data_IF_498482365015
#
_entry.id   IF_498482365015
#
_cell.length_a   1.000
_cell.length_b   1.000
_cell.length_c   1.000
_cell.angle_alpha   90.00
_cell.angle_beta   90.00
_cell.angle_gamma   90.00
#
_symmetry.space_group_name_H-M   'P 1'
#
loop_
_entity.id
_entity.type
_entity.pdbx_description
1 polymer ?
#
# COMPACT_ATOMS: atom_id res chain seq x y z
N UNK A 1 -1.96 21.61 1.15
CA UNK A 1 -2.11 19.93 1.32
C UNK A 1 -2.26 19.42 2.25
N UNK A 2 -3.01 18.09 2.82
CA UNK A 2 -2.71 17.71 4.01
C UNK A 2 -1.71 16.38 3.43
N UNK A 3 -0.98 15.95 4.60
CA UNK A 3 0.07 14.77 4.80
C UNK A 3 -0.73 13.41 4.51
N UNK A 4 -0.29 12.44 3.58
CA UNK A 4 0.02 11.04 3.70
C UNK A 4 0.79 10.58 4.63
N UNK A 5 0.20 9.74 5.55
CA UNK A 5 1.36 9.54 6.61
C UNK A 5 1.44 7.25 6.34
N UNK A 6 2.20 6.96 5.89
CA UNK A 6 2.14 5.87 5.67
C UNK A 6 2.52 4.91 7.27
N UNK A 7 2.33 3.72 7.79
CA UNK A 7 2.61 2.58 8.76
C UNK A 7 3.19 1.57 8.35
N UNK A 8 4.04 0.87 8.34
CA UNK A 8 4.13 -0.53 8.85
C UNK A 8 5.84 -1.34 7.68
N UNK A 9 5.42 -2.02 6.85
CA UNK A 9 7.26 -2.49 6.92
C UNK A 9 7.54 -2.32 5.44
N UNK A 10 9.17 -1.58 5.24
CA UNK A 10 9.78 -1.31 3.99
C UNK A 10 11.12 -2.58 4.49
N UNK A 11 11.41 -2.86 3.20
CA UNK A 11 11.95 -4.19 2.51
C UNK A 11 12.55 -4.41 1.62
N UNK A 12 13.70 -5.71 1.70
CA UNK A 12 13.94 -5.68 0.14
C UNK A 12 13.39 -7.02 -0.59
N UNK A 13 12.78 -6.87 -1.59
CA UNK A 13 12.79 -7.78 -2.54
C UNK A 13 14.04 -8.36 -3.66
N UNK A 14 14.63 -9.44 -3.51
CA UNK A 14 15.24 -9.76 -4.24
C UNK A 14 14.63 -10.93 -5.21
N UNK A 15 14.99 -10.53 -6.34
CA UNK A 15 13.73 -10.66 -8.00
C UNK A 15 15.21 -11.52 -8.62
N UNK A 16 14.37 -12.85 -8.75
CA UNK A 16 15.63 -13.79 -9.35
C UNK A 16 16.22 -12.97 -11.02
N UNK A 17 17.19 -13.49 -11.87
CA UNK A 17 17.19 -12.98 -12.63
C UNK A 17 16.82 -14.23 -13.89
N UNK A 18 16.63 -15.77 -13.03
CA UNK A 18 16.27 -16.76 -13.51
C UNK A 18 14.96 -16.91 -13.02
N UNK A 19 13.84 -17.77 -14.27
CA UNK A 19 12.76 -17.83 -14.41
C UNK A 19 12.85 -19.32 -14.14
N UNK A 20 11.36 -19.85 -13.81
CA UNK A 20 11.24 -21.62 -13.92
C UNK A 20 12.30 -22.21 -12.95
N UNK A 21 13.07 -22.24 -12.11
CA UNK A 21 13.77 -22.59 -11.30
C UNK A 21 13.11 -22.62 -9.86
N UNK A 22 13.49 -23.25 -8.55
CA UNK A 22 13.54 -23.17 -7.46
C UNK A 22 15.09 -22.45 -6.73
N UNK A 23 13.77 -21.16 -5.97
CA UNK A 23 14.91 -20.94 -5.20
C UNK A 23 16.01 -21.20 -4.97
N UNK A 24 16.19 -22.14 -4.61
CA UNK A 24 17.45 -22.99 -4.13
C UNK A 24 18.67 -22.72 -5.59
N UNK A 25 18.10 -22.66 -6.69
CA UNK A 25 18.72 -22.71 -7.72
C UNK A 25 19.58 -21.92 -8.77
N UNK A 26 18.43 -20.90 -7.79
CA UNK A 26 18.57 -19.06 -7.92
C UNK A 26 20.00 -19.08 -7.89
N UNK A 27 20.88 -18.37 -8.74
CA UNK A 27 22.16 -17.90 -8.95
C UNK A 27 22.53 -16.50 -8.49
N UNK A 28 21.47 -15.54 -9.52
CA UNK A 28 21.49 -13.69 -9.61
C UNK A 28 20.07 -13.50 -9.24
N UNK A 29 20.02 -12.50 -8.21
CA UNK A 29 19.14 -11.44 -7.68
C UNK A 29 19.51 -10.19 -7.85
N UNK A 30 18.45 -9.68 -8.21
CA UNK A 30 18.30 -8.09 -8.28
C UNK A 30 17.54 -7.54 -7.47
N UNK A 31 17.99 -6.73 -6.10
CA UNK A 31 17.60 -5.86 -5.65
C UNK A 31 16.61 -4.88 -5.21
N UNK A 32 15.51 -4.99 -4.87
CA UNK A 32 14.35 -3.85 -4.96
C UNK A 32 13.72 -3.03 -3.70
N UNK A 33 13.93 -2.17 -3.68
CA UNK A 33 12.84 -1.76 -2.51
C UNK A 33 11.43 -1.96 -2.67
N UNK A 34 11.23 -2.60 -1.64
CA UNK A 34 9.33 -2.95 -0.99
C UNK A 34 8.85 -2.62 -0.32
N UNK A 35 7.48 -3.07 0.46
CA UNK A 35 7.14 -3.23 1.27
C UNK A 35 5.58 -2.70 1.22
N UNK A 36 4.55 -2.86 1.17
CA UNK A 36 3.20 -1.99 0.38
C UNK A 36 3.02 -0.62 0.93
N UNK A 37 3.16 -0.19 2.23
CA UNK A 37 3.21 0.96 3.07
C UNK A 37 4.23 1.81 2.28
N UNK A 38 5.60 1.61 2.36
CA UNK A 38 6.47 2.32 1.64
C UNK A 38 6.51 2.57 0.10
N UNK A 39 5.58 1.39 -1.06
CA UNK A 39 5.31 1.56 -2.32
C UNK A 39 4.10 2.89 -2.27
N UNK A 40 2.97 2.75 -1.64
CA UNK A 40 1.63 3.66 -1.39
C UNK A 40 2.75 4.95 -0.81
N UNK A 41 3.72 4.88 -0.15
CA UNK A 41 4.15 6.26 0.31
C UNK A 41 5.02 7.00 -1.06
N UNK A 42 5.65 5.94 -1.40
CA UNK A 42 6.55 6.36 -2.95
C UNK A 42 5.95 6.92 -3.75
N UNK A 43 4.51 6.51 -4.31
CA UNK A 43 3.75 6.21 -5.03
C UNK A 43 2.43 7.85 -5.04
N UNK A 44 2.42 8.36 -3.56
CA UNK A 44 1.82 9.57 -3.17
C UNK A 44 2.63 10.71 -3.41
N UNK A 45 4.25 10.65 -3.16
CA UNK A 45 5.14 11.36 -2.90
C UNK A 45 5.83 11.67 -4.71
N UNK A 46 6.20 10.76 -5.31
CA UNK A 46 6.01 11.00 -6.67
C UNK A 46 5.28 11.84 -7.81
N UNK A 47 4.08 11.91 -7.28
CA UNK A 47 2.67 12.61 -7.62
C UNK A 47 3.19 13.87 -7.02
N UNK A 48 3.76 14.23 -5.92
CA UNK A 48 3.80 15.47 -5.39
C UNK A 48 2.96 15.60 -3.82
N UNK A 49 2.69 15.02 -3.80
CA UNK A 49 2.44 14.80 -2.79
C UNK A 49 3.54 14.52 -1.12
N UNK A 50 2.84 15.38 -0.44
CA UNK A 50 3.85 15.15 1.25
C UNK A 50 3.23 14.29 1.89
N UNK A 51 4.52 13.26 1.82
CA UNK A 51 4.05 11.31 2.27
C UNK A 51 5.54 11.22 3.29
N UNK A 52 4.77 10.72 4.13
CA UNK A 52 6.19 10.00 4.86
C UNK A 52 5.47 8.65 5.53
N UNK A 53 7.17 8.18 5.42
CA UNK A 53 7.16 6.69 5.95
C UNK A 53 7.04 6.45 7.40
N UNK A 54 6.17 5.91 8.81
CA UNK A 54 6.69 5.75 9.55
C UNK A 54 7.28 4.07 9.65
N UNK A 55 8.21 3.90 10.07
CA UNK A 55 8.98 2.40 9.96
C UNK A 55 9.84 1.98 10.74
N UNK A 56 10.59 0.64 10.84
CA UNK A 56 11.85 0.72 11.65
C UNK A 56 12.55 -0.29 10.76
N UNK A 57 14.11 -0.22 10.34
CA UNK A 57 14.67 -0.43 9.75
C UNK A 57 16.09 -0.79 10.26
N UNK A 58 16.79 -1.73 10.17
CA UNK A 58 18.06 -2.18 10.55
C UNK A 58 19.40 -0.92 10.62
N UNK A 59 20.19 -1.09 11.33
CA UNK A 59 21.54 -0.31 11.07
C UNK A 59 22.67 -1.42 10.04
N UNK A 60 21.47 -1.23 9.03
CA UNK A 60 22.71 -2.11 7.78
C UNK A 60 22.52 -1.75 6.63
N UNK A 61 23.10 -2.06 5.48
CA UNK A 61 23.46 -1.36 4.25
C UNK A 61 21.88 -1.62 3.24
N UNK A 62 20.88 -2.37 4.02
CA UNK A 62 19.79 -2.77 3.10
C UNK A 62 18.84 -1.39 3.79
N UNK A 63 18.94 -1.32 5.07
CA UNK A 63 18.20 -0.08 5.82
C UNK A 63 18.37 1.34 5.21
N UNK A 64 20.04 1.35 5.31
CA UNK A 64 20.81 2.29 4.09
C UNK A 64 19.88 2.53 2.93
N UNK A 65 20.21 1.70 2.49
CA UNK A 65 19.78 1.46 0.65
C UNK A 65 17.79 2.28 0.75
N UNK A 66 17.29 1.40 1.75
CA UNK A 66 15.54 1.60 1.46
C UNK A 66 15.45 3.22 2.22
N UNK A 67 16.13 3.54 2.97
CA UNK A 67 16.11 4.96 3.05
C UNK A 67 16.44 6.43 1.84
N UNK A 68 17.72 5.76 1.71
CA UNK A 68 17.90 6.73 0.18
C UNK A 68 16.80 6.31 -0.99
N UNK A 69 16.50 5.19 -1.51
CA UNK A 69 15.60 5.35 -2.21
C UNK A 69 13.85 5.44 -2.04
N UNK A 70 13.90 5.96 -0.61
CA UNK A 70 12.10 7.02 -0.18
C UNK A 70 12.77 7.77 -0.42
N UNK A 71 13.59 8.21 0.11
CA UNK A 71 14.28 9.82 0.13
C UNK A 71 14.31 10.24 -1.18
N UNK A 72 14.86 9.60 -2.11
CA UNK A 72 15.12 9.72 -3.76
C UNK A 72 13.49 10.00 -4.51
N UNK A 73 12.76 8.76 -3.80
CA UNK A 73 11.34 9.03 -3.94
C UNK A 73 10.10 10.33 -4.24
N UNK A 74 11.07 11.46 -2.71
CA UNK A 74 10.18 12.64 -2.51
C UNK A 74 9.75 11.87 -0.98
N UNK A 75 9.94 11.10 -0.81
CA UNK A 75 8.80 10.60 0.72
C UNK A 75 9.81 10.99 2.11
N UNK A 76 9.03 11.78 3.14
CA UNK A 76 9.85 12.26 4.07
C UNK A 76 10.23 10.85 5.55
N UNK A 77 11.34 10.91 5.02
CA UNK A 77 12.22 9.24 5.85
C UNK A 77 12.91 9.81 7.31
N UNK A 78 12.15 11.07 8.03
CA UNK A 78 12.71 11.45 9.37
C UNK A 78 11.80 10.66 10.29
N UNK A 79 10.77 10.49 9.88
CA UNK A 79 10.25 8.95 10.73
C UNK A 79 10.24 7.69 10.75
N UNK A 80 11.83 7.32 10.03
CA UNK A 80 11.96 5.80 10.26
C UNK A 80 12.95 5.61 11.23
N UNK A 81 12.97 4.89 11.96
CA UNK A 81 13.75 4.49 13.52
C UNK A 81 14.26 3.02 12.73
N UNK A 82 15.77 3.64 13.20
CA UNK A 82 16.78 2.77 13.35
C UNK A 82 17.01 1.69 14.25
N UNK A 83 17.37 0.50 14.03
CA UNK A 83 17.91 -0.36 15.55
C UNK A 83 19.01 -1.14 15.40
N UNK A 84 19.55 -1.63 16.36
CA UNK A 84 20.37 -2.77 15.89
C UNK A 84 20.45 -4.23 16.82
N UNK A 85 18.87 -4.15 17.15
CA UNK A 85 18.42 -5.27 17.80
C UNK A 85 17.55 -6.47 17.10
N UNK A 86 17.58 -5.79 15.35
CA UNK A 86 17.21 -7.14 14.74
C UNK A 86 17.78 -6.10 13.05
N UNK A 87 17.97 -7.25 11.60
CA UNK A 87 18.51 -6.50 10.74
C UNK A 87 17.13 -6.17 10.07
N UNK A 88 17.11 -5.59 8.91
CA UNK A 88 16.20 -5.26 7.83
C UNK A 88 15.37 -6.45 7.21
N UNK A 89 14.30 -6.51 6.99
CA UNK A 89 13.20 -7.44 6.56
C UNK A 89 14.19 -7.69 4.89
N UNK A 90 14.10 -9.11 4.80
CA UNK A 90 14.38 -9.51 3.12
C UNK A 90 13.11 -10.35 2.71
N UNK A 91 12.58 -10.52 1.66
CA UNK A 91 11.99 -11.11 0.84
C UNK A 91 12.65 -11.90 -0.37
N UNK A 92 12.66 -13.00 -0.58
CA UNK A 92 13.59 -13.77 -1.73
C UNK A 92 12.02 -14.01 -2.41
N UNK A 93 12.14 -13.80 -4.04
CA UNK A 93 11.45 -14.16 -4.74
C UNK A 93 11.72 -15.64 -5.52
N UNK A 94 10.64 -16.31 -5.69
CA UNK A 94 11.00 -17.65 -6.79
C UNK A 94 9.58 -17.09 -8.09
N UNK A 95 10.12 -16.97 -8.94
CA UNK A 95 8.97 -16.94 -10.49
C UNK A 95 9.34 -18.49 -11.07
N UNK A 96 7.99 -19.18 -10.73
CA UNK A 96 7.50 -20.11 -11.39
C UNK A 96 6.90 -20.10 -12.96
N UNK A 97 6.99 -21.49 -13.53
CA UNK A 97 6.92 -21.53 -15.45
C UNK A 97 5.19 -20.86 -15.40
N UNK A 98 4.42 -20.59 -14.49
CA UNK A 98 2.98 -20.37 -14.61
C UNK A 98 2.73 -19.16 -14.08
N UNK A 99 3.89 -18.43 -13.69
CA UNK A 99 3.40 -16.99 -13.85
C UNK A 99 3.53 -16.87 -11.85
N UNK A 100 2.88 -17.70 -11.33
CA UNK A 100 2.91 -17.83 -9.78
C UNK A 100 4.04 -17.54 -9.51
N UNK A 101 4.06 -16.60 -7.66
CA UNK A 101 5.60 -16.38 -7.59
C UNK A 101 5.51 -17.07 -5.71
N UNK A 102 6.60 -17.29 -5.64
CA UNK A 102 6.45 -18.25 -4.46
C UNK A 102 7.90 -16.85 -3.30
N UNK A 103 7.81 -16.94 -2.19
CA UNK A 103 8.37 -16.01 -1.35
C UNK A 103 8.66 -16.72 -0.02
N UNK A 104 10.38 -16.68 0.14
CA UNK A 104 10.65 -16.85 1.19
C UNK A 104 11.25 -15.70 2.00
N UNK A 105 10.50 -15.23 3.00
CA UNK A 105 10.64 -14.07 4.02
C UNK A 105 11.73 -14.29 5.52
N UNK A 106 12.63 -13.56 4.99
CA UNK A 106 13.44 -13.39 6.19
C UNK A 106 13.45 -12.02 7.47
N UNK A 107 12.46 -12.60 8.13
CA UNK A 107 11.62 -11.60 8.63
C UNK A 107 11.43 -12.35 10.23
N UNK A 108 11.79 -12.91 11.07
CA UNK A 108 11.77 -13.56 11.99
C UNK A 108 12.67 -13.39 13.26
N UNK A 109 12.94 -12.35 14.35
CA UNK A 109 12.12 -11.03 13.73
C UNK A 109 12.95 -10.28 12.93
N UNK A 110 12.66 -9.17 11.99
CA UNK A 110 13.35 -8.41 11.73
C UNK A 110 12.81 -7.12 12.09
N UNK A 111 13.79 -5.73 11.60
CA UNK A 111 13.04 -4.38 12.42
C UNK A 111 11.79 -4.21 12.42
N UNK A 112 11.39 -4.47 11.42
CA UNK A 112 10.21 -3.49 11.41
C UNK A 112 8.97 -3.97 12.40
N UNK A 113 9.33 -5.23 12.48
CA UNK A 113 8.10 -5.85 13.78
C UNK A 113 8.79 -5.43 15.08
N UNK A 114 9.83 -4.90 15.73
CA UNK A 114 10.17 -4.59 16.77
C UNK A 114 9.77 -2.93 16.81
N UNK A 115 8.90 -2.36 16.12
CA UNK A 115 9.14 -1.05 16.59
C UNK A 115 7.86 -0.52 16.96
N UNK A 116 7.80 -0.15 18.43
CA UNK A 116 7.15 -0.01 20.01
C UNK A 116 6.35 1.10 19.73
N UNK A 117 4.77 1.10 20.37
CA UNK A 117 4.16 2.92 20.57
C UNK A 117 4.87 3.65 21.17
N UNK A 118 6.11 3.19 21.95
CA UNK A 118 6.69 4.59 22.78
C UNK A 118 7.68 5.28 22.05
N UNK A 119 7.94 5.00 20.56
CA UNK A 119 8.40 5.55 19.22
C UNK A 119 7.90 6.33 18.41
N UNK A 120 6.42 6.51 18.65
CA UNK A 120 5.36 7.24 17.87
C UNK A 120 5.53 8.71 18.72
N UNK A 121 5.75 9.58 18.16
CA UNK A 121 5.70 11.21 18.39
C UNK A 121 4.50 11.52 17.61
N UNK A 122 3.75 12.13 19.10
CA UNK A 122 2.00 12.84 18.35
C UNK A 122 2.25 14.06 17.24
N UNK A 123 3.10 14.46 17.59
CA UNK A 123 3.68 15.49 16.34
C UNK A 123 3.70 14.93 14.89
N UNK A 124 4.13 14.02 15.03
CA UNK A 124 4.04 13.16 13.62
C UNK A 124 2.61 13.21 12.78
N UNK A 125 1.59 13.63 13.52
CA UNK A 125 0.24 13.16 13.52
C UNK A 125 -0.49 14.83 12.94
N UNK A 126 0.29 15.59 13.40
CA UNK A 126 0.33 16.71 12.89
C UNK A 126 -0.02 17.12 11.70
N UNK A 127 -1.26 17.79 11.31
CA UNK A 127 -1.58 17.74 9.54
C UNK A 127 -1.77 16.63 8.74
N UNK A 128 -1.59 15.50 9.19
CA UNK A 128 -2.34 14.39 8.79
C UNK A 128 -3.46 13.93 7.88
N UNK A 129 -3.95 13.88 7.04
CA UNK A 129 -4.87 13.79 5.95
C UNK A 129 -5.19 12.41 6.04
N UNK A 130 -4.35 11.46 6.04
CA UNK A 130 -4.61 10.14 6.00
C UNK A 130 -3.45 9.35 6.75
N UNK A 131 -3.93 8.06 7.61
CA UNK A 131 -3.30 7.18 7.58
C UNK A 131 -3.27 6.21 6.47
N UNK A 132 -2.24 5.43 6.42
CA UNK A 132 -2.40 4.15 5.62
C UNK A 132 -1.74 3.50 5.73
N UNK A 133 -2.19 1.64 6.08
CA UNK A 133 -1.46 0.81 6.72
C UNK A 133 -1.76 -0.62 5.93
N UNK A 134 -0.81 -1.47 6.01
CA UNK A 134 -1.34 -2.94 5.33
C UNK A 134 -1.15 -3.94 6.61
N UNK A 135 -1.82 -5.25 6.08
CA UNK A 135 -2.05 -6.71 6.91
C UNK A 135 -0.68 -7.00 7.51
N UNK A 136 0.56 -7.00 6.31
CA UNK A 136 1.98 -7.52 6.71
C UNK A 136 2.45 -7.33 8.19
N UNK A 137 1.87 -6.31 8.81
CA UNK A 137 2.75 -5.61 9.94
C UNK A 137 1.83 -5.79 11.21
N UNK A 138 0.63 -6.30 11.10
CA UNK A 138 -0.27 -6.78 12.07
C UNK A 138 -0.09 -8.08 12.82
N UNK A 139 0.49 -8.55 12.30
CA UNK A 139 1.31 -9.95 13.01
C UNK A 139 1.63 -9.84 14.58
N UNK A 140 1.56 -10.90 15.38
CA UNK A 140 1.80 -10.87 16.66
C UNK A 140 3.59 -10.79 16.82
N UNK A 141 3.47 -8.98 17.06
CA UNK A 141 4.82 -7.89 16.94
C UNK A 141 4.51 -7.08 17.52
N UNK A 142 5.40 -5.91 18.58
CA UNK A 142 5.16 -4.75 19.11
C UNK A 142 4.61 -3.61 17.99
N UNK A 143 5.05 -3.92 16.82
CA UNK A 143 4.71 -3.40 15.82
C UNK A 143 3.09 -3.54 15.90
N UNK A 144 2.04 -4.57 16.03
CA UNK A 144 0.63 -4.63 16.05
C UNK A 144 -0.11 -3.70 16.90
N UNK A 145 0.74 -3.36 18.21
CA UNK A 145 0.27 -2.56 19.33
C UNK A 145 0.76 -1.18 18.96
N UNK A 146 1.64 -0.80 18.05
CA UNK A 146 2.53 0.05 17.84
C UNK A 146 1.00 0.64 16.45
N UNK A 147 0.50 0.10 15.44
CA UNK A 147 -0.68 0.30 14.64
C UNK A 147 -1.93 1.59 15.35
N UNK A 148 -2.27 0.31 16.34
CA UNK A 148 -3.32 0.35 16.99
C UNK A 148 -3.01 2.02 17.77
N UNK A 149 -1.78 2.32 17.70
CA UNK A 149 -1.38 3.53 18.93
C UNK A 149 -1.46 4.94 17.70
N UNK A 150 -1.04 3.97 16.17
CA UNK A 150 -1.21 5.48 15.22
C UNK A 150 -2.23 5.48 15.07
N UNK A 151 -3.39 4.33 14.64
CA UNK A 151 -4.59 4.85 14.47
C UNK A 151 -5.35 5.66 15.40
N UNK A 152 -5.19 5.73 17.01
CA UNK A 152 -5.93 6.50 17.79
C UNK A 152 -4.79 7.64 17.38
N UNK A 153 -3.50 8.11 17.72
CA UNK A 153 -3.07 9.43 17.06
C UNK A 153 -4.03 10.04 15.67
N UNK A 154 -3.83 8.87 14.90
CA UNK A 154 -4.07 9.32 13.71
C UNK A 154 -5.85 10.60 13.94
N UNK A 155 -7.07 9.51 14.58
CA UNK A 155 -8.33 9.62 14.58
C UNK A 155 -8.64 11.02 15.40
N UNK A 156 -7.31 11.09 16.82
CA UNK A 156 -7.80 12.27 17.18
C UNK A 156 -7.51 13.18 16.28
N UNK A 157 -6.11 13.56 15.35
CA UNK A 157 -5.77 14.52 14.92
C UNK A 157 -6.83 14.90 13.28
N UNK A 158 -7.79 13.92 13.20
CA UNK A 158 -9.05 13.80 12.40
C UNK A 158 -8.42 13.04 10.96
N UNK A 159 -7.88 12.49 10.71
CA UNK A 159 -7.34 12.10 9.91
C UNK A 159 -7.92 10.67 9.19
N UNK A 160 -8.17 11.02 8.37
CA UNK A 160 -8.92 9.19 7.18
C UNK A 160 -8.18 8.53 7.89
N UNK A 161 -8.76 7.18 8.48
CA UNK A 161 -7.71 5.95 8.39
C UNK A 161 -7.73 4.90 6.71
N UNK A 162 -7.07 4.65 6.04
CA UNK A 162 -6.62 3.61 5.28
C UNK A 162 -6.44 2.44 5.01
N UNK A 163 -6.94 1.34 4.59
CA UNK A 163 -6.61 0.12 5.06
C UNK A 163 -6.49 -0.87 3.84
N UNK A 164 -4.95 -1.60 3.58
CA UNK A 164 -5.23 -2.02 2.69
C UNK A 164 -4.79 -3.51 3.08
N UNK A 165 -5.42 -4.67 3.00
CA UNK A 165 -5.06 -5.98 4.00
C UNK A 165 -3.85 -6.51 2.84
N UNK A 166 -3.84 -6.43 1.68
CA UNK A 166 -2.63 -6.88 1.20
C UNK A 166 -2.22 -7.80 1.71
N UNK A 167 -3.14 -9.10 1.26
CA UNK A 167 -2.77 -10.43 2.29
C UNK A 167 -1.87 -11.36 1.62
N UNK A 168 -0.72 -11.66 2.90
CA UNK A 168 0.70 -12.72 2.44
C UNK A 168 0.45 -13.54 3.54
N UNK A 169 -0.33 -14.62 3.02
CA UNK A 169 -0.58 -16.03 3.72
C UNK A 169 0.91 -16.59 4.45
N UNK A 170 2.19 -16.79 3.63
CA UNK A 170 3.06 -17.16 4.24
C UNK A 170 4.05 -16.62 5.23
N UNK A 171 3.04 -14.60 5.51
CA UNK A 171 4.10 -14.48 6.78
C UNK A 171 2.78 -14.44 8.22
N UNK A 172 2.05 -15.36 8.15
CA UNK A 172 1.12 -15.47 9.15
C UNK A 172 1.45 -17.37 9.52
N UNK A 173 0.96 -17.40 10.84
CA UNK A 173 1.24 -18.78 11.43
C UNK A 173 -0.38 -19.67 10.90
N UNK A 174 -1.45 -19.17 10.49
CA UNK A 174 -2.55 -19.61 9.72
C UNK A 174 -3.09 -19.01 8.86
N UNK A 175 -4.06 -19.40 8.10
CA UNK A 175 -4.73 -18.31 7.19
C UNK A 175 -5.67 -18.00 7.96
N UNK A 176 -6.38 -18.59 9.12
CA UNK A 176 -7.31 -18.32 9.94
C UNK A 176 -7.14 -17.18 11.03
N UNK A 177 -5.87 -16.97 11.94
CA UNK A 177 -4.87 -16.15 12.44
C UNK A 177 -4.72 -14.66 11.41
N UNK A 178 -4.54 -15.31 10.47
CA UNK A 178 -4.52 -13.77 9.03
C UNK A 178 -5.76 -13.20 8.82
N UNK A 179 -6.91 -13.72 8.95
CA UNK A 179 -8.26 -13.38 8.61
C UNK A 179 -8.80 -12.82 9.90
N UNK A 180 -8.48 -13.55 10.97
CA UNK A 180 -9.27 -12.58 12.24
C UNK A 180 -8.74 -11.86 12.61
N UNK A 181 -7.55 -10.94 12.39
CA UNK A 181 -6.63 -10.31 12.43
C UNK A 181 -6.79 -9.15 11.55
N UNK A 182 -7.10 -9.42 10.60
CA UNK A 182 -7.75 -8.22 9.30
C UNK A 182 -8.83 -7.64 9.66
N UNK A 183 -9.94 -8.88 10.06
CA UNK A 183 -11.23 -8.05 10.87
C UNK A 183 -11.16 -7.79 11.82
N UNK A 184 -10.20 -7.85 12.60
CA UNK A 184 -10.13 -6.96 13.72
C UNK A 184 -9.48 -5.36 13.61
N UNK A 185 -8.72 -5.39 12.53
CA UNK A 185 -8.62 -3.82 12.05
C UNK A 185 -9.70 -3.65 10.98
N UNK A 186 -10.41 -4.24 10.36
CA UNK A 186 -11.41 -3.73 9.53
C UNK A 186 -12.16 -2.02 9.81
N UNK A 187 -12.99 -2.38 11.24
CA UNK A 187 -13.56 -1.55 11.97
C UNK A 187 -13.10 0.20 12.07
N UNK A 188 -11.69 0.01 11.55
CA UNK A 188 -10.61 0.85 12.64
C UNK A 188 -10.57 1.86 11.04
N UNK A 189 -11.09 1.35 9.72
CA UNK A 189 -10.74 1.33 8.54
C UNK A 189 -12.00 2.83 7.79
N UNK A 190 -11.51 4.23 7.65
CA UNK A 190 -12.55 4.85 6.93
C UNK A 190 -12.44 4.15 5.49
N UNK A 191 -11.43 4.28 4.93
CA UNK A 191 -11.22 3.75 3.46
C UNK A 191 -10.53 2.18 3.55
N UNK A 192 -11.21 1.30 2.50
CA UNK A 192 -10.43 -0.09 2.50
C UNK A 192 -10.48 -0.76 1.23
N UNK A 193 -9.08 -0.97 0.63
CA UNK A 193 -8.74 -1.26 -0.26
C UNK A 193 -8.95 -2.87 -0.03
N UNK A 194 -9.53 -3.94 -1.55
CA UNK A 194 -9.62 -4.81 -1.89
C UNK A 194 -9.47 -5.32 -3.15
N UNK A 195 -8.71 -6.62 -3.26
CA UNK A 195 -8.81 -7.20 -4.36
C UNK A 195 -9.83 -8.00 -4.73
N UNK A 196 -9.87 -8.16 -5.85
CA UNK A 196 -10.96 -9.70 -6.18
C UNK A 196 -10.69 -10.78 -5.63
N UNK A 197 -9.33 -11.37 -5.69
CA UNK A 197 -8.58 -12.39 -5.02
C UNK A 197 -8.76 -12.52 -3.52
N UNK A 198 -9.04 -10.95 -2.39
CA UNK A 198 -9.21 -11.35 -1.32
C UNK A 198 -10.49 -10.88 -0.76
N UNK A 199 -11.19 -10.55 -1.83
CA UNK A 199 -12.77 -10.18 -0.75
C UNK A 199 -13.38 -11.09 -0.14
N UNK A 200 -13.45 -12.49 -1.02
CA UNK A 200 -13.94 -13.42 0.07
C UNK A 200 -12.91 -13.70 1.41
N UNK A 201 -12.35 -13.87 1.64
CA UNK A 201 -11.07 -14.26 2.24
C UNK A 201 -11.38 -12.93 3.79
N UNK A 202 -10.97 -12.19 3.04
CA UNK A 202 -11.69 -10.39 4.11
C UNK A 202 -13.21 -10.56 4.58
N UNK A 203 -13.85 -10.90 3.90
CA UNK A 203 -15.61 -9.97 4.07
C UNK A 203 -16.06 -11.63 4.34
N UNK A 204 -15.71 -12.52 3.96
CA UNK A 204 -16.88 -13.87 4.32
C UNK A 204 -18.06 -13.76 2.62
N UNK A 205 -17.79 -13.12 1.99
CA UNK A 205 -18.78 -12.49 1.12
C UNK A 205 -17.52 -12.76 -0.73
N UNK A 206 -18.55 -13.85 -1.41
CA UNK A 206 -17.98 -13.66 -3.20
C UNK A 206 -18.40 -12.30 -3.84
N UNK A 207 -19.74 -11.61 -3.57
CA UNK A 207 -19.90 -10.48 -4.17
C UNK A 207 -19.86 -9.21 -3.58
N UNK A 208 -18.84 -8.12 -4.11
CA UNK A 208 -18.63 -6.86 -3.82
C UNK A 208 -19.51 -6.01 -3.70
N UNK A 209 -20.99 -6.35 -3.84
CA UNK A 209 -21.74 -5.40 -3.90
C UNK A 209 -22.62 -5.62 -2.15
N UNK A 210 -22.69 -6.77 -2.19
CA UNK A 210 -22.99 -7.56 -0.39
C UNK A 210 -21.93 -7.16 0.26
N UNK A 211 -20.59 -7.65 0.47
CA UNK A 211 -19.51 -7.42 1.04
C UNK A 211 -19.51 -5.67 1.42
N UNK A 212 -19.66 -4.59 0.30
CA UNK A 212 -20.14 -3.43 0.50
C UNK A 212 -21.01 -3.29 1.62
N UNK A 213 -22.11 -3.56 1.23
CA UNK A 213 -23.27 -3.28 2.77
C UNK A 213 -22.57 -3.33 3.57
N UNK A 214 -21.70 -4.47 3.82
CA UNK A 214 -20.96 -4.54 5.71
C UNK A 214 -20.53 -4.07 6.11
N UNK A 215 -19.55 -3.64 4.70
CA UNK A 215 -18.08 -2.42 5.32
C UNK A 215 -18.86 -1.37 5.92
N UNK A 216 -19.80 -0.58 4.76
CA UNK A 216 -20.60 0.55 5.23
C UNK A 216 -21.18 0.86 6.59
N UNK A 217 -21.86 -0.84 7.09
CA UNK A 217 -22.91 -0.80 8.16
C UNK A 217 -21.68 -0.98 9.53
N UNK A 218 -20.40 -1.47 9.22
CA UNK A 218 -19.44 -1.35 9.86
C UNK A 218 -18.74 0.14 10.04
N UNK A 219 -18.82 0.92 9.37
CA UNK A 219 -18.04 2.74 9.50
C UNK A 219 -17.42 2.82 8.39
N UNK A 220 -17.17 1.88 7.11
CA UNK A 220 -16.38 2.31 6.25
C UNK A 220 -17.05 3.21 5.45
N UNK A 221 -16.51 4.64 4.92
CA UNK A 221 -16.94 5.04 4.07
C UNK A 221 -16.55 5.06 2.13
N UNK A 222 -15.50 4.13 2.19
CA UNK A 222 -15.07 4.06 0.85
C UNK A 222 -14.55 2.71 0.36
N UNK A 223 -14.87 2.13 -0.45
CA UNK A 223 -13.99 0.77 -0.44
C UNK A 223 -13.48 1.03 -2.37
N UNK A 224 -11.97 1.11 -2.41
CA UNK A 224 -11.39 0.25 -3.85
C UNK A 224 -11.06 -0.66 -3.96
N UNK A 225 -12.24 -1.49 -4.84
CA UNK A 225 -12.02 -2.95 -5.36
C UNK A 225 -11.43 -2.65 -6.45
N UNK A 226 -10.21 -3.63 -6.29
CA UNK A 226 -9.02 -3.79 -7.72
C UNK A 226 -9.59 -5.12 -8.17
N UNK A 227 -9.73 -5.19 -9.45
CA UNK A 227 -10.16 -6.44 -10.71
C UNK A 227 -9.04 -6.59 -11.71
N UNK A 228 -7.85 -7.11 -11.10
CA UNK A 228 -6.77 -7.29 -11.66
C UNK A 228 -6.67 -6.62 -13.27
N UNK A 229 -6.73 -7.36 -14.34
CA UNK A 229 -6.34 -6.88 -15.77
C UNK A 229 -8.22 -6.17 -16.28
N UNK A 230 -8.92 -6.41 -15.86
CA UNK A 230 -10.38 -5.53 -15.73
C UNK A 230 -10.28 -4.06 -15.01
N UNK A 231 -9.79 -3.99 -14.26
CA UNK A 231 -9.37 -2.32 -13.69
C UNK A 231 -9.85 -1.96 -12.41
N UNK A 232 -10.70 -0.88 -11.74
CA UNK A 232 -11.32 -1.05 -10.47
C UNK A 232 -12.58 -0.64 -10.54
N UNK A 233 -13.24 -0.47 -9.24
CA UNK A 233 -14.15 -0.19 -8.63
C UNK A 233 -13.77 0.96 -7.49
N UNK A 234 -14.61 1.71 -7.37
CA UNK A 234 -14.46 3.14 -6.17
C UNK A 234 -15.97 2.94 -5.44
N UNK A 235 -16.36 1.91 -4.84
CA UNK A 235 -17.56 2.22 -3.92
C UNK A 235 -17.63 3.14 -2.66
N UNK A 236 -19.10 4.25 -2.30
CA UNK A 236 -18.97 4.66 -1.23
C UNK A 236 -20.79 4.43 -0.88
N UNK A 237 -21.48 5.07 -0.01
CA UNK A 237 -22.41 4.61 0.71
C UNK A 237 -23.75 5.50 -0.92
N UNK A 238 -22.99 5.94 -1.41
CA UNK A 238 -23.89 7.27 -2.30
C UNK A 238 -23.86 6.77 -3.78
N UNK A 239 -22.84 6.23 -4.10
CA UNK A 239 -23.01 5.43 -5.84
C UNK A 239 -21.42 4.70 -5.91
N UNK A 240 -21.62 3.85 -7.29
CA UNK A 240 -20.17 2.98 -7.47
C UNK A 240 -19.95 3.63 -9.02
N UNK A 241 -18.25 3.77 -8.94
CA UNK A 241 -17.15 4.11 -10.38
C UNK A 241 -16.73 2.94 -10.91
N UNK A 242 -16.60 2.41 -12.09
CA UNK A 242 -15.94 1.60 -12.43
C UNK A 242 -14.86 2.71 -13.56
N UNK A 243 -13.44 1.72 -13.68
CA UNK A 243 -12.80 2.51 -14.88
C UNK A 243 -11.96 0.95 -15.14
N UNK A 244 -11.81 1.01 -16.35
CA UNK A 244 -11.32 -0.22 -16.98
C UNK A 244 -10.05 -0.18 -16.79
N UNK A 245 -8.79 -1.02 -16.90
CA UNK A 245 -7.78 -0.57 -17.35
C UNK A 245 -7.27 0.11 -19.16
N UNK A 246 -6.45 0.35 -19.04
CA UNK A 246 -6.05 0.94 -20.81
C UNK A 246 -4.67 -0.95 -21.00
N UNK A 247 -5.37 -0.76 -22.29
CA UNK A 247 -4.45 -1.66 -23.13
C UNK A 247 -2.70 -1.17 -22.86
N UNK A 248 -2.39 -1.86 -22.32
CA UNK A 248 -0.55 -1.09 -22.25
C UNK A 248 0.23 -2.88 -22.39
N UNK A 249 1.23 -2.44 -22.51
CA UNK A 249 2.38 -3.94 -22.82
C UNK A 249 3.01 -3.61 -21.26
N UNK A 250 2.23 -5.01 -20.73
CA UNK A 250 2.57 -5.49 -18.89
C UNK A 250 3.54 -5.27 -19.25
N UNK A 251 4.59 -5.47 -18.34
CA UNK A 251 6.26 -5.91 -17.97
C UNK A 251 6.45 -6.20 -16.40
N UNK A 252 5.55 -5.46 -15.60
CA UNK A 252 5.66 -6.00 -14.45
C UNK A 252 4.26 -5.50 -13.61
N UNK A 253 3.73 -6.64 -13.10
CA UNK A 253 2.65 -6.17 -11.56
C UNK A 253 2.62 -6.01 -10.33
N UNK A 254 4.18 -5.70 -10.16
CA UNK A 254 4.67 -5.63 -8.80
C UNK A 254 4.33 -3.91 -8.22
N UNK A 255 3.78 -4.00 -7.09
CA UNK A 255 3.45 -2.56 -6.86
C UNK A 255 2.31 -2.09 -7.51
N UNK A 256 1.38 -2.46 -8.41
CA UNK A 256 0.32 -1.95 -9.22
C UNK A 256 -0.84 -1.34 -7.99
N UNK A 257 -0.70 -2.46 -7.18
CA UNK A 257 -2.06 -2.23 -6.07
C UNK A 257 -1.78 -0.67 -5.07
N UNK A 258 -0.40 -0.77 -4.85
CA UNK A 258 0.01 0.24 -4.25
C UNK A 258 0.44 1.28 -5.00
N UNK A 259 0.29 1.09 -6.17
CA UNK A 259 0.11 2.56 -7.17
C UNK A 259 -1.16 3.19 -7.44
N UNK A 260 -2.03 2.78 -7.87
CA UNK A 260 -3.22 2.52 -7.40
C UNK A 260 -4.04 3.48 -6.05
N UNK A 261 -3.77 2.81 -5.06
CA UNK A 261 -4.21 3.56 -4.02
C UNK A 261 -3.57 4.42 -3.47
N UNK A 262 -1.92 4.80 -3.53
CA UNK A 262 -1.07 5.88 -3.21
C UNK A 262 -1.38 6.97 -4.30
N UNK A 263 -2.19 6.92 -5.45
CA UNK A 263 -2.58 7.85 -6.76
C UNK A 263 -3.87 8.17 -5.86
N UNK A 264 -5.01 7.69 -5.76
CA UNK A 264 -6.19 7.73 -4.92
C UNK A 264 -5.68 8.77 -3.49
N UNK A 265 -4.87 7.99 -2.59
CA UNK A 265 -4.81 8.92 -1.44
C UNK A 265 -3.95 10.72 -1.82
N UNK A 266 -3.30 10.33 -2.93
CA UNK A 266 -2.66 11.83 -2.67
C UNK A 266 -3.53 12.83 -3.67
N UNK A 267 -4.62 12.48 -4.59
CA UNK A 267 -5.43 12.75 -5.25
C UNK A 267 -6.65 13.48 -3.34
N UNK A 268 -7.47 12.24 -2.80
CA UNK A 268 -7.51 13.07 -1.37
C UNK A 268 -6.93 13.86 -0.68
N UNK A 269 -5.58 13.48 -0.48
CA UNK A 269 -4.74 14.64 0.43
C UNK A 269 -4.41 16.23 -0.25
N UNK A 270 -4.52 16.03 -1.81
CA UNK A 270 -4.20 16.90 -2.76
C UNK A 270 -5.28 18.31 -3.17
N UNK A 271 -6.90 17.32 -2.71
CA UNK A 271 -8.10 18.13 -2.52
C UNK A 271 -8.72 18.47 -1.09
N UNK A 272 -7.59 18.49 0.02
CA UNK A 272 -7.52 18.67 1.51
C UNK A 272 -9.16 17.93 1.98
N UNK A 273 -9.10 16.81 1.66
CA UNK A 273 -10.10 15.79 2.29
C UNK A 273 -10.08 15.62 3.48
N UNK A 274 -10.79 15.59 4.72
CA UNK A 274 -10.55 15.43 5.89
C UNK A 274 -11.60 14.17 6.18
N UNK A 275 -11.61 13.61 7.17
CA UNK A 275 -12.69 12.76 8.00
C UNK A 275 -14.49 13.36 7.70
N UNK A 276 -14.25 15.04 7.76
CA UNK A 276 -15.11 15.98 8.04
C UNK A 276 -16.13 15.91 6.91
N UNK A 277 -14.99 15.89 6.32
CA UNK A 277 -15.51 16.25 4.68
C UNK A 277 -15.49 15.24 3.53
N UNK A 278 -15.27 13.70 3.84
CA UNK A 278 -15.01 13.29 3.09
C UNK A 278 -16.43 12.02 2.61
N UNK A 279 -17.79 12.37 2.93
CA UNK A 279 -19.08 12.15 2.83
C UNK A 279 -19.22 12.96 1.86
N UNK A 280 -19.08 14.19 1.46
CA UNK A 280 -18.84 15.66 0.60
C UNK A 280 -18.09 16.12 -0.16
N UNK A 281 -17.59 14.70 -1.16
CA UNK A 281 -16.98 14.38 -2.21
C UNK A 281 -17.98 14.14 -2.84
N UNK A 282 -17.66 14.71 -4.26
CA UNK A 282 -19.00 14.67 -5.56
C UNK A 282 -18.37 13.60 -6.16
N UNK A 283 -19.57 12.69 -6.85
CA UNK A 283 -19.45 11.76 -7.50
C UNK A 283 -18.72 11.92 -8.94
N UNK A 284 -18.67 13.44 -8.99
CA UNK A 284 -17.70 13.62 -10.97
C UNK A 284 -16.12 13.52 -9.85
N UNK A 285 -15.95 14.16 -8.88
CA UNK A 285 -14.65 14.12 -7.75
C UNK A 285 -13.79 12.33 -7.97
N UNK A 286 -14.86 11.40 -6.89
CA UNK A 286 -14.80 10.37 -7.05
C UNK A 286 -14.28 9.61 -8.57
N UNK A 287 -15.14 9.43 -9.70
CA UNK A 287 -15.02 9.27 -11.08
C UNK A 287 -13.19 9.85 -11.57
N UNK A 288 -13.42 11.26 -11.39
CA UNK A 288 -12.06 11.90 -11.95
C UNK A 288 -10.38 10.92 -11.00
N UNK A 289 -10.58 11.03 -9.78
CA UNK A 289 -9.96 10.37 -8.90
C UNK A 289 -9.80 8.95 -9.74
N UNK A 290 -10.56 8.31 -9.40
CA UNK A 290 -10.67 6.56 -9.57
C UNK A 290 -9.70 6.28 -11.21
N UNK A 291 -10.24 7.67 -12.33
CA UNK A 291 -9.70 7.43 -13.42
C UNK A 291 -8.56 7.86 -13.60
N UNK A 292 -7.96 8.53 -12.64
CA UNK A 292 -6.48 9.15 -12.01
C UNK A 292 -5.79 7.72 -12.30
N UNK A 293 -6.09 7.30 -10.88
CA UNK A 293 -5.29 6.50 -10.05
C UNK A 293 -5.42 4.94 -10.80
N UNK A 294 -6.21 4.62 -11.68
CA UNK A 294 -6.41 3.36 -12.41
C UNK A 294 -5.20 4.11 -13.34
N UNK A 295 -5.18 5.07 -14.06
CA UNK A 295 -4.45 5.30 -15.17
C UNK A 295 -3.10 5.58 -14.61
N UNK A 296 -2.15 5.81 -13.41
CA UNK A 296 -1.29 5.76 -12.36
C UNK A 296 -0.56 4.24 -12.76
N UNK A 297 -1.50 3.81 -12.03
CA UNK A 297 -1.51 2.06 -12.02
C UNK A 297 -1.72 1.31 -13.21
N UNK A 298 -1.47 1.78 -14.48
CA UNK A 298 -1.42 1.26 -15.63
C UNK A 298 -0.25 1.48 -15.93
N UNK A 299 0.65 2.92 -16.13
CA UNK A 299 1.37 3.43 -16.05
C UNK A 299 2.58 2.68 -15.50
N UNK A 300 2.08 1.89 -13.95
CA UNK A 300 3.20 1.21 -13.42
C UNK A 300 4.04 0.08 -13.72
N UNK A 301 2.79 -0.59 -14.63
CA UNK A 301 2.85 -2.01 -14.96
C UNK A 301 3.62 -2.15 -16.32
N UNK A 302 4.07 -0.60 -16.61
CA UNK A 302 4.95 -0.89 -17.89
C UNK A 302 6.74 -0.97 -18.08
N UNK A 303 6.82 -0.58 -16.34
CA UNK A 303 8.10 -0.51 -15.91
C UNK A 303 8.60 -1.99 -15.11
N UNK A 304 9.51 -1.93 -14.29
CA UNK A 304 9.81 -3.12 -13.48
C UNK A 304 10.14 -2.78 -11.93
N UNK A 305 9.64 -3.39 -11.48
CA UNK A 305 9.99 -3.21 -9.55
C UNK A 305 9.00 -2.02 -9.32
N UNK A 306 8.92 -1.78 -7.89
CA UNK A 306 7.28 -1.29 -7.44
C UNK A 306 7.52 0.26 -7.74
N UNK A 307 8.90 0.94 -6.36
CA UNK A 307 8.75 2.11 -6.40
C UNK A 307 9.67 2.69 -8.09
N UNK A 308 10.53 2.16 -8.38
CA UNK A 308 10.91 2.31 -9.63
C UNK A 308 10.21 2.42 -10.78
N UNK A 309 9.21 1.98 -11.54
CA UNK A 309 8.67 1.90 -11.83
C UNK A 309 7.10 3.05 -11.86
N UNK A 310 7.32 3.83 -10.95
CA UNK A 310 6.59 4.86 -10.23
C UNK A 310 6.62 6.40 -11.57
N UNK A 311 5.82 7.13 -12.22
CA UNK A 311 6.23 7.86 -12.64
C UNK A 311 6.40 9.26 -11.89
N UNK A 312 7.02 10.42 -12.15
CA UNK A 312 6.62 11.67 -11.54
C UNK A 312 5.72 12.20 -12.15
N UNK A 313 4.81 13.18 -11.19
CA UNK A 313 3.75 13.88 -11.99
C UNK A 313 4.09 14.73 -13.29
N UNK A 314 5.10 14.91 -13.58
CA UNK A 314 5.43 15.48 -15.07
C UNK A 314 5.24 14.20 -16.30
N UNK A 315 6.11 13.44 -16.06
CA UNK A 315 6.23 12.45 -16.58
C UNK A 315 4.80 11.26 -16.73
N UNK A 316 4.27 11.33 -15.50
CA UNK A 316 2.95 11.15 -15.64
C UNK A 316 1.69 11.86 -16.69
N UNK A 317 1.87 12.99 -16.45
CA UNK A 317 0.72 14.34 -17.19
C UNK A 317 1.34 13.70 -18.95
N UNK A 318 2.35 13.78 -19.33
CA UNK A 318 2.88 13.74 -20.61
C UNK A 318 2.25 12.41 -21.24
N UNK A 319 2.31 11.37 -20.22
CA UNK A 319 2.09 9.92 -20.37
C UNK A 319 0.46 9.93 -20.45
N UNK A 320 -0.34 10.38 -20.04
CA UNK A 320 -1.97 10.38 -19.46
C UNK A 320 -2.42 11.34 -21.29
N UNK A 321 -1.78 12.63 -21.86
CA UNK A 321 -1.90 13.30 -22.62
C UNK A 321 -2.01 12.33 -24.03
N UNK A 322 -0.90 11.36 -23.90
CA UNK A 322 -0.75 10.52 -25.12
C UNK A 322 -1.64 9.64 -25.25
N UNK A 323 -2.49 8.98 -24.09
CA UNK A 323 -3.13 7.58 -24.02
C UNK A 323 -4.65 8.13 -23.73
N UNK A 324 -5.14 9.09 -23.11
CA UNK A 324 -6.30 9.46 -23.07
C UNK A 324 -6.93 10.51 -23.83
N UNK A 325 -6.59 11.23 -23.77
CA UNK A 325 -6.87 12.28 -24.87
C UNK A 325 -7.36 11.84 -26.70
N UNK A 326 -7.28 10.65 -26.86
CA UNK A 326 -7.49 9.73 -28.09
C UNK A 326 -8.96 9.09 -28.19
#
# INVERSE_FOLDING_TARGET
MKKLLAIGEALIDFIPAQRDCLLKEVEQFTRVCGGAPANVAAAAAKLGGDSSLISQLGRDAFGDYIVDTLADAGVDTSKICRTDRANTALAFVSLKADGNRDFSFYRKPSADMLLEPEQLEEAWFANTGVLHFGSVSLIDAPIQKTHRRAISLAKEHGAIVSFDPNIRLPLWDSPETCQARVREFLPFADIVKLSDEELEFVTGESDIRTAAQKLFAGGCQVILYSMGKEGAMLLTPQGSWTKKNLEVTVKDTTGAGDAIMGALLYCLTAGDVTKDNLAKVTPAQWQAWLTFAVAYANYSVTGSGAIASYPTHAVFQDWVSQHYEN
#
